data_IF_274023075891
#
_entry.id   IF_274023075891
#
_cell.length_a   1.000
_cell.length_b   1.000
_cell.length_c   1.000
_cell.angle_alpha   90.00
_cell.angle_beta   90.00
_cell.angle_gamma   90.00
#
_symmetry.space_group_name_H-M   'P 1'
#
loop_
_entity.id
_entity.type
_entity.pdbx_description
1 polymer ?
#
# COMPACT_ATOMS: atom_id res chain seq x y z
N UNK A 1 -15.24 -23.69 -51.61
CA UNK A 1 -14.32 -22.23 -51.12
C UNK A 1 -15.80 -21.73 -50.16
N UNK A 2 -15.91 -21.87 -48.67
CA UNK A 2 -16.66 -22.01 -47.56
C UNK A 2 -17.19 -20.12 -47.32
N UNK A 3 -18.45 -19.72 -47.46
CA UNK A 3 -18.69 -18.86 -46.44
C UNK A 3 -20.05 -18.76 -45.86
N UNK A 4 -19.94 -19.66 -44.50
CA UNK A 4 -21.61 -20.04 -44.09
C UNK A 4 -21.11 -18.73 -42.73
N UNK A 5 -22.00 -17.98 -43.17
CA UNK A 5 -22.47 -16.86 -42.22
C UNK A 5 -22.89 -17.51 -40.50
N UNK A 6 -22.65 -17.23 -39.47
CA UNK A 6 -23.40 -17.69 -38.33
C UNK A 6 -23.41 -16.60 -37.27
N UNK A 7 -24.42 -15.94 -36.95
CA UNK A 7 -24.61 -15.16 -36.04
C UNK A 7 -25.54 -16.02 -35.34
N UNK A 8 -25.54 -16.36 -33.92
CA UNK A 8 -26.45 -16.37 -32.50
C UNK A 8 -25.82 -16.59 -31.60
N UNK A 9 -26.00 -15.93 -30.60
CA UNK A 9 -26.22 -15.99 -29.20
C UNK A 9 -25.65 -16.44 -27.94
N UNK A 10 -24.72 -16.47 -27.23
CA UNK A 10 -25.18 -16.81 -25.65
C UNK A 10 -26.42 -17.70 -25.05
N UNK A 11 -25.89 -18.70 -24.56
CA UNK A 11 -25.88 -19.34 -23.03
C UNK A 11 -26.13 -20.07 -22.42
N UNK A 12 -25.43 -20.94 -20.99
CA UNK A 12 -25.36 -21.88 -20.47
C UNK A 12 -24.77 -23.40 -20.94
N UNK A 13 -23.76 -23.29 -19.83
CA UNK A 13 -23.69 -24.72 -19.37
C UNK A 13 -23.17 -24.35 -17.72
N UNK A 14 -23.95 -24.58 -17.07
CA UNK A 14 -23.42 -25.12 -15.77
C UNK A 14 -23.71 -26.65 -15.39
N UNK A 15 -22.84 -26.90 -14.89
CA UNK A 15 -22.60 -28.48 -14.01
C UNK A 15 -21.76 -29.24 -14.52
N UNK A 16 -20.92 -29.73 -13.85
CA UNK A 16 -20.51 -31.36 -13.47
C UNK A 16 -19.07 -31.04 -13.04
N UNK A 17 -18.95 -30.97 -11.95
CA UNK A 17 -17.73 -32.08 -11.35
C UNK A 17 -17.72 -32.11 -9.65
N UNK A 18 -18.49 -33.01 -9.14
CA UNK A 18 -18.24 -33.46 -7.85
C UNK A 18 -17.18 -34.91 -8.36
N UNK A 19 -16.21 -35.31 -7.88
CA UNK A 19 -15.54 -35.56 -5.91
C UNK A 19 -14.19 -35.56 -6.06
N UNK A 20 -13.52 -35.26 -4.81
CA UNK A 20 -12.56 -35.95 -4.25
C UNK A 20 -12.15 -35.37 -3.02
N UNK A 21 -12.17 -35.96 -2.08
CA UNK A 21 -11.96 -35.11 -0.78
C UNK A 21 -10.66 -34.69 0.13
N UNK A 22 -10.64 -33.77 1.21
CA UNK A 22 -9.80 -33.39 1.84
C UNK A 22 -8.53 -32.86 1.53
N UNK A 23 -8.08 -31.60 0.87
CA UNK A 23 -7.21 -30.82 1.90
C UNK A 23 -7.86 -29.12 1.80
N UNK A 24 -7.74 -28.67 2.90
CA UNK A 24 -8.61 -27.15 3.25
C UNK A 24 -8.06 -26.38 1.72
N UNK A 25 -8.92 -26.50 0.50
CA UNK A 25 -8.91 -25.14 -0.15
C UNK A 25 -8.26 -23.65 0.59
N UNK A 26 -7.19 -23.25 0.64
CA UNK A 26 -7.36 -21.99 0.28
C UNK A 26 -7.86 -21.19 -0.01
N UNK A 27 -8.98 -20.45 0.38
CA UNK A 27 -10.04 -19.46 0.08
C UNK A 27 -8.88 -18.38 -0.35
N UNK A 28 -8.31 -18.28 -1.59
CA UNK A 28 -7.99 -16.95 -1.78
C UNK A 28 -9.07 -16.10 -1.72
N UNK A 29 -9.14 -15.59 -1.00
CA UNK A 29 -10.23 -14.10 -0.68
C UNK A 29 -9.60 -13.36 -1.43
N UNK A 30 -10.22 -12.54 -2.12
CA UNK A 30 -10.03 -11.36 -2.18
C UNK A 30 -9.80 -10.17 -0.61
N UNK A 31 -8.44 -10.55 -0.50
CA UNK A 31 -8.51 -9.28 0.58
C UNK A 31 -8.64 -8.21 -0.03
N UNK A 32 -9.68 -7.50 -0.06
CA UNK A 32 -9.61 -5.96 -0.07
C UNK A 32 -8.47 -5.41 0.72
N UNK A 33 -7.42 -4.71 0.52
CA UNK A 33 -6.23 -4.30 1.28
C UNK A 33 -6.94 -3.10 2.24
N UNK A 34 -6.60 -4.14 3.41
CA UNK A 34 -6.38 -3.04 4.84
C UNK A 34 -5.20 -2.60 4.82
N UNK A 35 -5.22 -1.48 5.05
CA UNK A 35 -4.04 -0.97 4.94
C UNK A 35 -2.70 -1.63 5.54
N UNK A 36 -2.29 -2.14 5.02
CA UNK A 36 -1.36 -2.99 5.58
C UNK A 36 -0.17 -2.83 6.21
N UNK A 37 0.09 -2.39 7.64
CA UNK A 37 1.57 -2.16 7.63
C UNK A 37 2.62 -3.08 7.83
N UNK A 38 3.76 -3.39 7.00
CA UNK A 38 4.72 -4.24 6.99
C UNK A 38 5.51 -4.39 7.86
N UNK A 39 5.81 -5.31 8.80
CA UNK A 39 6.53 -5.20 10.01
C UNK A 39 7.30 -6.27 10.13
N UNK A 40 8.85 -6.32 10.48
CA UNK A 40 9.54 -6.86 10.77
C UNK A 40 9.63 -7.39 12.26
N UNK A 41 9.94 -8.98 12.03
CA UNK A 41 10.03 -9.81 13.02
C UNK A 41 10.42 -9.14 14.14
N UNK A 42 10.86 -8.28 14.48
CA UNK A 42 12.12 -7.37 15.60
C UNK A 42 10.89 -5.88 15.88
N UNK A 43 10.10 -5.93 15.24
CA UNK A 43 8.81 -4.52 15.35
C UNK A 43 9.54 -2.83 15.02
N UNK A 44 10.97 -3.07 14.53
CA UNK A 44 12.31 -1.78 14.53
C UNK A 44 11.51 -0.85 13.35
N UNK A 45 11.52 -2.31 12.16
CA UNK A 45 10.88 -1.60 10.91
C UNK A 45 9.32 -1.53 10.54
N UNK A 46 8.82 -0.39 10.04
CA UNK A 46 7.60 -0.31 9.81
C UNK A 46 7.42 -0.03 8.40
N UNK A 47 6.57 -0.37 7.31
CA UNK A 47 6.86 0.15 6.19
C UNK A 47 4.42 0.14 5.79
N UNK A 48 4.20 1.18 5.98
CA UNK A 48 2.89 1.40 5.62
C UNK A 48 2.88 0.91 4.02
N UNK A 49 1.53 0.01 3.76
CA UNK A 49 1.14 0.31 2.24
C UNK A 49 2.21 -0.06 1.76
N UNK A 50 3.66 -1.44 1.40
CA UNK A 50 4.41 -1.51 1.16
C UNK A 50 3.86 -1.88 -0.17
N UNK A 51 2.99 -2.80 -0.10
CA UNK A 51 1.87 -3.48 -1.75
C UNK A 51 1.52 -2.49 -2.15
N UNK A 52 1.73 -1.37 -1.70
CA UNK A 52 1.11 -0.39 -2.63
C UNK A 52 1.83 -0.28 -4.24
N UNK A 53 3.25 -0.83 -4.13
CA UNK A 53 3.82 -0.23 -5.20
C UNK A 53 3.65 -1.79 -6.26
N UNK A 54 3.12 -2.53 -5.82
CA UNK A 54 2.30 -3.76 -6.62
C UNK A 54 1.18 -3.15 -7.85
N UNK A 55 1.12 -1.97 -7.60
CA UNK A 55 -0.54 -1.30 -7.80
C UNK A 55 -0.11 0.27 -8.44
N UNK A 56 0.68 0.34 -9.00
CA UNK A 56 1.19 1.68 -9.44
C UNK A 56 1.68 2.43 -8.98
N UNK A 57 1.56 2.50 -7.35
CA UNK A 57 2.48 3.58 -6.56
C UNK A 57 4.08 2.89 -6.19
N UNK A 58 4.84 4.57 -6.94
CA UNK A 58 6.18 4.55 -6.79
C UNK A 58 6.48 4.90 -5.45
N UNK A 59 5.93 5.99 -4.36
CA UNK A 59 6.21 6.79 -3.62
C UNK A 59 5.61 6.11 -2.56
N UNK A 60 6.74 5.94 -1.33
CA UNK A 60 6.30 5.57 0.39
C UNK A 60 6.75 6.47 0.93
N UNK A 61 6.09 7.51 1.76
CA UNK A 61 6.32 8.63 2.84
C UNK A 61 5.96 8.63 4.31
N UNK A 62 5.90 7.12 4.61
CA UNK A 62 5.99 6.71 5.90
C UNK A 62 6.66 5.65 6.58
N UNK A 63 7.66 5.75 6.22
CA UNK A 63 8.32 4.66 6.10
C UNK A 63 9.09 5.05 7.88
N UNK A 64 9.21 3.90 8.46
CA UNK A 64 9.74 3.78 10.12
C UNK A 64 10.71 2.79 9.98
N UNK A 65 12.21 2.69 10.64
CA UNK A 65 12.90 2.02 10.98
C UNK A 65 14.02 2.28 12.21
N UNK A 66 14.89 1.41 12.82
CA UNK A 66 16.04 2.01 14.02
C UNK A 66 17.16 1.45 13.08
N UNK A 67 17.89 2.63 13.43
CA UNK A 67 19.80 2.04 12.88
C UNK A 67 20.37 3.06 13.89
N UNK A 68 20.52 1.97 14.41
CA UNK A 68 22.23 2.26 15.29
C UNK A 68 21.66 2.84 17.18
N UNK A 69 20.36 2.11 17.04
CA UNK A 69 19.64 2.30 18.32
C UNK A 69 18.54 3.88 18.26
N UNK A 70 18.80 4.52 17.05
CA UNK A 70 17.90 5.49 16.95
C UNK A 70 16.85 5.44 15.89
N UNK A 71 15.80 5.87 15.89
CA UNK A 71 14.46 5.83 15.26
C UNK A 71 14.51 6.61 14.21
N UNK A 72 14.58 6.39 12.69
CA UNK A 72 14.21 7.09 11.42
C UNK A 72 13.25 7.37 10.70
N UNK A 73 12.62 8.34 10.23
CA UNK A 73 11.39 8.27 9.27
C UNK A 73 11.83 8.81 8.43
N UNK A 74 10.81 8.96 7.07
CA UNK A 74 11.45 9.17 5.60
C UNK A 74 10.63 8.81 4.62
N UNK A 75 11.26 8.39 3.50
CA UNK A 75 10.32 8.21 2.40
C UNK A 75 11.43 7.28 1.38
N UNK A 76 10.70 6.09 1.05
CA UNK A 76 11.19 5.39 -0.40
C UNK A 76 10.81 5.48 -2.05
N UNK A 77 11.43 5.97 -2.88
CA UNK A 77 11.23 6.44 -3.92
C UNK A 77 11.72 4.83 -4.98
N UNK A 78 10.70 4.30 -5.65
CA UNK A 78 10.45 2.78 -6.00
C UNK A 78 10.94 3.47 -8.03
N UNK A 79 12.59 2.78 -8.40
CA UNK A 79 12.63 3.23 -10.27
C UNK A 79 11.81 2.05 -10.79
N UNK A 80 10.79 1.32 -10.70
CA UNK A 80 10.22 0.26 -11.03
C UNK A 80 8.68 0.62 -10.67
N UNK A 81 8.12 0.93 -11.80
CA UNK A 81 6.48 0.44 -11.11
C UNK A 81 5.64 -0.42 -11.92
N UNK A 82 5.15 -1.67 -10.70
CA UNK A 82 4.43 -2.56 -10.92
C UNK A 82 3.10 -2.28 -10.91
N UNK A 83 1.96 -2.84 -11.77
CA UNK A 83 0.66 -2.39 -12.03
C UNK A 83 -0.38 -3.78 -12.11
N UNK A 84 0.29 -5.03 -12.24
CA UNK A 84 -0.49 -5.78 -12.29
C UNK A 84 -0.02 -6.84 -10.81
N UNK A 85 0.57 -6.41 -9.61
CA UNK A 85 0.70 -6.85 -8.70
C UNK A 85 1.95 -7.53 -8.72
N UNK A 86 2.24 -7.98 -7.41
CA UNK A 86 3.80 -8.51 -7.15
C UNK A 86 3.21 -10.10 -6.95
N UNK A 87 4.09 -10.55 -7.80
CA UNK A 87 4.40 -12.13 -7.73
C UNK A 87 5.48 -13.06 -6.76
N UNK A 88 5.82 -13.86 -6.21
CA UNK A 88 6.84 -14.15 -5.52
C UNK A 88 8.32 -14.11 -6.77
N UNK A 89 9.29 -13.65 -5.78
CA UNK A 89 10.73 -14.02 -6.25
C UNK A 89 11.06 -12.19 -7.03
N UNK A 90 9.36 -11.69 -7.17
CA UNK A 90 9.53 -10.32 -7.70
C UNK A 90 10.75 -9.12 -6.89
N UNK A 91 11.67 -8.48 -7.68
CA UNK A 91 12.57 -7.48 -6.81
C UNK A 91 12.06 -6.37 -7.26
N UNK A 92 12.15 -5.58 -6.15
CA UNK A 92 11.94 -3.74 -6.71
C UNK A 92 12.81 -3.26 -6.18
N UNK A 93 13.73 -2.24 -6.97
CA UNK A 93 14.75 -1.38 -6.13
C UNK A 93 14.37 0.34 -5.94
N UNK A 94 14.41 1.12 -5.15
CA UNK A 94 14.28 2.53 -5.13
C UNK A 94 15.61 3.14 -4.39
N UNK A 95 15.49 3.96 -3.50
CA UNK A 95 15.80 5.32 -3.08
C UNK A 95 15.33 5.17 -1.90
N UNK A 96 16.29 5.26 -0.55
CA UNK A 96 15.21 5.52 0.57
C UNK A 96 16.02 6.77 1.10
N UNK A 97 15.34 7.69 1.71
CA UNK A 97 15.79 8.86 2.46
C UNK A 97 15.16 8.66 3.89
N UNK A 98 16.20 8.88 5.04
CA UNK A 98 15.48 8.25 6.29
C UNK A 98 16.07 9.63 7.10
N UNK A 99 15.70 10.14 8.12
CA UNK A 99 15.35 11.30 8.84
C UNK A 99 15.51 11.05 10.69
N UNK A 100 16.69 11.16 10.87
CA UNK A 100 16.65 11.59 12.67
C UNK A 100 17.16 12.82 13.22
N UNK A 101 16.38 13.50 13.18
CA UNK A 101 16.91 15.61 13.70
C UNK A 101 17.71 15.86 12.60
N UNK A 102 18.74 16.53 12.68
CA UNK A 102 19.81 16.31 12.25
C UNK A 102 21.01 15.28 11.36
N UNK A 103 20.42 13.79 11.88
CA UNK A 103 21.20 12.68 11.16
C UNK A 103 20.57 12.08 9.68
N UNK A 104 20.95 11.54 8.88
CA UNK A 104 20.54 11.58 8.07
C UNK A 104 21.20 10.20 7.28
N UNK A 105 20.01 9.57 6.55
CA UNK A 105 20.77 8.01 6.06
C UNK A 105 19.79 7.79 4.59
N UNK A 106 20.35 7.90 3.49
CA UNK A 106 20.43 7.22 2.66
C UNK A 106 21.24 6.30 1.68
N UNK A 107 20.24 5.75 0.93
CA UNK A 107 20.74 4.39 0.35
C UNK A 107 20.06 3.80 -0.76
N UNK A 108 20.44 2.51 -1.36
CA UNK A 108 19.75 1.96 -2.08
C UNK A 108 18.46 1.11 -1.16
N UNK A 109 17.14 0.71 -1.42
CA UNK A 109 16.19 0.11 -0.91
C UNK A 109 16.10 -1.40 -1.86
N UNK A 110 15.64 -2.31 -1.41
CA UNK A 110 15.39 -3.48 -1.94
C UNK A 110 14.63 -3.91 -1.74
N UNK A 111 13.60 -4.52 -1.91
CA UNK A 111 12.36 -5.59 -1.66
C UNK A 111 12.22 -6.56 -2.48
N UNK A 112 12.73 -7.45 -2.12
CA UNK A 112 11.88 -9.08 -2.76
C UNK A 112 11.00 -9.52 -2.17
N UNK A 113 9.91 -10.01 -3.01
CA UNK A 113 8.50 -10.50 -2.46
C UNK A 113 8.86 -12.16 -2.66
N UNK A 114 8.11 -12.73 -1.48
CA UNK A 114 8.10 -13.92 -0.68
C UNK A 114 6.74 -14.59 -0.92
N UNK A 115 6.35 -15.98 -1.15
CA UNK A 115 5.07 -16.66 -0.93
C UNK A 115 4.75 -16.26 0.44
N UNK A 116 3.17 -16.50 1.04
CA UNK A 116 2.57 -16.39 1.57
C UNK A 116 2.70 -14.73 2.24
N UNK A 117 2.79 -14.15 1.50
CA UNK A 117 2.63 -12.55 1.84
C UNK A 117 3.97 -12.07 2.72
N UNK A 118 5.02 -12.74 2.24
CA UNK A 118 6.08 -11.99 2.92
C UNK A 118 7.18 -11.37 1.99
N UNK A 119 8.23 -10.27 2.40
CA UNK A 119 8.71 -9.52 1.74
C UNK A 119 9.93 -9.68 2.47
N UNK A 120 11.37 -9.62 1.73
CA UNK A 120 12.22 -9.60 2.27
C UNK A 120 12.81 -8.02 1.57
N UNK A 121 13.39 -7.26 2.42
CA UNK A 121 13.57 -5.78 2.69
C UNK A 121 14.96 -5.79 2.73
N UNK A 122 15.54 -5.06 1.92
CA UNK A 122 17.58 -4.69 2.51
C UNK A 122 17.49 -3.27 1.59
N UNK A 123 18.50 -3.03 2.84
CA UNK A 123 18.46 -1.60 3.07
C UNK A 123 20.55 -1.60 2.70
N UNK A 124 20.91 -0.64 1.42
CA UNK A 124 22.44 -0.32 1.57
C UNK A 124 22.37 1.09 1.46
N UNK A 125 22.95 1.50 2.96
CA UNK A 125 23.50 2.90 3.36
C UNK A 125 24.76 3.45 2.36
N UNK A 126 24.57 4.27 1.51
CA UNK A 126 25.78 5.05 1.04
C UNK A 126 26.47 6.09 1.73
N UNK A 127 25.97 6.88 2.26
CA UNK A 127 26.30 7.99 3.19
C UNK A 127 27.10 7.84 4.30
N UNK A 128 27.48 6.67 4.90
CA UNK A 128 28.17 6.26 6.13
C UNK A 128 29.42 7.57 6.57
N UNK A 129 28.98 7.85 8.33
CA UNK A 129 29.54 9.21 8.89
C UNK A 129 28.40 10.45 8.73
N UNK A 130 27.61 10.49 7.65
CA UNK A 130 26.85 11.58 7.88
C UNK A 130 25.08 10.76 8.56
N UNK A 131 25.35 9.40 7.97
CA UNK A 131 24.29 8.28 8.86
C UNK A 131 25.15 7.69 10.19
N UNK A 132 24.75 7.89 11.46
CA UNK A 132 25.41 7.39 12.36
C UNK A 132 25.32 6.19 12.71
N UNK A 133 25.96 5.20 11.66
CA UNK A 133 25.78 4.24 12.03
C UNK A 133 27.08 3.47 11.41
N UNK A 134 27.82 2.43 11.77
CA UNK A 134 28.73 1.44 11.51
C UNK A 134 28.76 0.44 10.27
N UNK A 135 27.43 0.31 10.24
CA UNK A 135 26.97 -0.94 9.09
C UNK A 135 26.01 -0.50 8.21
N UNK A 136 26.45 -0.85 7.00
CA UNK A 136 26.00 -0.29 5.84
C UNK A 136 24.83 -1.02 5.13
N UNK A 137 24.58 -2.70 5.32
CA UNK A 137 23.96 -3.51 4.97
C UNK A 137 23.01 -4.19 6.03
N UNK A 138 21.58 -3.92 5.71
CA UNK A 138 20.71 -4.28 6.67
C UNK A 138 19.70 -5.26 6.05
N UNK A 139 19.64 -6.40 6.53
CA UNK A 139 18.78 -7.45 5.58
C UNK A 139 17.63 -7.64 7.18
N UNK A 140 16.03 -7.57 6.40
CA UNK A 140 15.23 -8.09 7.27
C UNK A 140 13.72 -8.74 6.49
N UNK A 141 12.94 -9.54 7.30
CA UNK A 141 12.37 -10.46 6.98
C UNK A 141 11.03 -9.66 7.71
N UNK A 142 10.08 -8.97 6.85
CA UNK A 142 8.62 -8.51 6.91
C UNK A 142 7.56 -9.39 6.63
N UNK A 143 6.22 -9.10 7.50
CA UNK A 143 5.15 -9.63 7.09
C UNK A 143 4.21 -8.28 7.19
N UNK A 144 2.91 -8.41 6.35
CA UNK A 144 2.21 -7.31 6.70
C UNK A 144 1.31 -7.58 8.08
N UNK A 145 1.32 -6.61 8.54
CA UNK A 145 0.12 -7.07 9.88
C UNK A 145 -0.94 -5.86 9.71
N UNK A 146 -2.69 -6.38 9.60
CA UNK A 146 -3.46 -6.28 9.01
C UNK A 146 -3.66 -5.08 10.41
N UNK A 147 -3.85 -3.46 10.58
CA UNK A 147 -4.19 -2.51 11.42
C UNK A 147 -5.48 -3.38 12.17
N UNK A 148 -5.62 -3.84 12.92
CA UNK A 148 -6.72 -4.26 13.49
C UNK A 148 -7.24 -2.98 14.73
N UNK A 149 -8.26 -2.40 14.14
CA UNK A 149 -8.41 -1.21 15.38
C UNK A 149 -9.65 -2.11 16.40
N UNK A 150 -8.30 -2.79 17.07
CA UNK A 150 -8.68 -2.76 18.38
C UNK A 150 -8.71 -1.27 19.11
N UNK A 151 -9.61 -0.51 19.60
CA UNK A 151 -9.46 0.70 20.47
C UNK A 151 -8.13 0.81 21.45
N UNK A 152 -7.41 1.43 21.23
CA UNK A 152 -6.53 1.66 22.16
C UNK A 152 -6.07 2.78 21.60
N UNK A 153 -6.24 4.39 21.53
CA UNK A 153 -5.80 5.19 21.06
C UNK A 153 -4.08 5.62 20.90
N UNK A 154 -3.78 5.46 19.63
CA UNK A 154 -1.99 5.74 19.83
C UNK A 154 -1.65 5.54 18.83
N UNK A 155 -2.30 6.76 17.61
CA UNK A 155 -2.13 8.00 16.67
C UNK A 155 -0.97 7.73 15.49
N UNK A 156 -0.83 6.57 14.08
CA UNK A 156 -0.88 7.10 13.01
C UNK A 156 -2.21 7.19 12.81
N UNK A 157 -3.03 8.16 12.56
CA UNK A 157 -4.39 8.73 12.46
C UNK A 157 -4.77 8.43 10.72
N UNK A 158 -4.72 7.26 10.17
CA UNK A 158 -5.75 6.31 9.38
C UNK A 158 -7.20 7.44 10.02
N UNK A 159 -7.76 8.07 9.67
CA UNK A 159 -9.13 8.79 9.84
C UNK A 159 -10.29 7.81 8.90
N UNK A 160 -11.09 7.28 9.50
CA UNK A 160 -12.11 6.99 8.96
C UNK A 160 -12.99 8.33 8.90
N UNK A 161 -13.92 8.70 7.45
CA UNK A 161 -14.82 9.62 7.59
C UNK A 161 -16.08 9.02 6.68
N UNK A 162 -17.35 9.45 7.17
CA UNK A 162 -18.06 8.93 6.56
C UNK A 162 -18.61 10.57 5.25
N UNK A 163 -18.39 10.01 4.38
CA UNK A 163 -18.98 11.21 2.81
C UNK A 163 -20.82 11.27 3.64
N UNK A 164 -21.05 12.88 3.44
CA UNK A 164 -22.32 12.78 3.87
C UNK A 164 -23.42 13.45 3.07
N UNK A 165 -22.43 13.98 2.03
CA UNK A 165 -22.89 14.74 0.84
C UNK A 165 -22.92 14.91 -0.20
N UNK A 166 -23.44 13.80 -0.87
CA UNK A 166 -23.20 13.29 -2.48
C UNK A 166 -23.83 14.08 -3.30
N UNK A 167 -23.35 14.44 -4.38
CA UNK A 167 -21.92 13.80 -5.42
C UNK A 167 -20.68 14.51 -4.29
N UNK A 168 -19.76 13.76 -3.60
CA UNK A 168 -18.68 14.08 -3.30
C UNK A 168 -17.70 13.87 -4.63
N UNK A 169 -16.74 14.87 -4.61
CA UNK A 169 -15.66 14.88 -5.37
C UNK A 169 -14.14 14.02 -5.08
N UNK A 170 -13.78 13.69 -5.93
CA UNK A 170 -12.54 13.54 -5.00
C UNK A 170 -11.05 13.33 -6.40
N UNK A 171 -9.98 14.40 -6.05
CA UNK A 171 -9.26 14.65 -7.41
C UNK A 171 -8.15 14.24 -6.91
N UNK A 172 -7.35 14.18 -8.00
CA UNK A 172 -5.80 13.89 -8.46
C UNK A 172 -4.84 14.49 -7.65
N UNK A 173 -4.99 16.06 -7.14
CA UNK A 173 -4.63 16.86 -6.43
C UNK A 173 -5.60 17.69 -5.71
N UNK A 174 -5.16 18.45 -4.84
CA UNK A 174 -6.05 19.45 -4.77
C UNK A 174 -6.46 20.69 -5.06
N UNK A 175 -7.32 21.00 -5.23
CA UNK A 175 -8.30 21.66 -6.68
C UNK A 175 -7.95 21.28 -8.15
N UNK A 176 -7.60 20.00 -8.03
CA UNK A 176 -7.21 19.17 -9.45
C UNK A 176 -8.31 18.65 -10.11
N UNK A 177 -8.04 18.14 -11.46
CA UNK A 177 -9.22 17.15 -12.07
C UNK A 177 -10.17 16.64 -10.92
N UNK A 178 -10.92 16.07 -11.35
CA UNK A 178 -11.87 15.13 -10.27
C UNK A 178 -11.57 13.61 -11.21
N UNK A 179 -10.99 12.82 -10.73
CA UNK A 179 -10.92 11.66 -10.79
C UNK A 179 -12.21 10.88 -10.88
N UNK A 180 -13.26 10.74 -9.29
CA UNK A 180 -14.37 9.99 -9.57
C UNK A 180 -15.31 10.83 -8.86
N UNK A 181 -16.45 10.81 -8.46
CA UNK A 181 -17.41 11.30 -7.43
C UNK A 181 -18.18 10.15 -6.91
N UNK A 182 -18.10 10.37 -5.84
CA UNK A 182 -18.60 9.17 -4.87
C UNK A 182 -20.35 10.10 -4.79
N UNK A 183 -21.65 8.91 -5.00
CA UNK A 183 -22.35 9.12 -5.64
C UNK A 183 -23.39 8.95 -4.08
N UNK A 184 -22.85 8.69 -3.33
CA UNK A 184 -23.80 7.75 -2.06
C UNK A 184 -23.25 7.94 -0.84
N UNK A 185 -23.93 7.65 0.47
CA UNK A 185 -23.63 8.21 1.55
C UNK A 185 -22.75 6.84 2.01
N UNK A 186 -21.18 6.42 2.49
CA UNK A 186 -20.13 6.09 2.59
C UNK A 186 -19.56 6.30 3.43
N UNK A 187 -19.10 4.91 4.42
CA UNK A 187 -17.49 5.01 5.11
C UNK A 187 -16.41 5.03 3.83
N UNK A 188 -14.99 6.55 3.81
CA UNK A 188 -14.16 6.18 3.57
C UNK A 188 -12.78 6.23 4.08
N UNK A 189 -12.31 5.40 3.81
CA UNK A 189 -10.71 5.21 4.76
C UNK A 189 -9.65 6.42 3.99
N UNK A 190 -9.30 7.09 4.95
CA UNK A 190 -8.25 8.53 4.80
C UNK A 190 -6.83 7.92 5.07
N UNK A 191 -5.73 9.31 4.47
CA UNK A 191 -4.75 8.46 4.53
C UNK A 191 -3.91 9.59 5.27
N UNK A 192 -3.33 9.46 6.06
CA UNK A 192 -2.73 10.77 6.46
C UNK A 192 -3.61 12.31 7.02
N UNK A 193 -2.79 13.12 7.47
CA UNK A 193 -2.76 14.20 7.99
C UNK A 193 -3.19 14.92 6.81
N UNK A 194 -4.57 15.89 7.40
CA UNK A 194 -5.33 16.75 6.23
C UNK A 194 -3.82 17.68 6.01
N UNK A 195 -3.81 17.99 4.83
CA UNK A 195 -2.80 19.24 4.05
C UNK A 195 -4.22 20.07 3.39
N UNK A 196 -4.11 21.24 4.28
CA UNK A 196 -5.06 22.34 3.68
C UNK A 196 -6.59 22.12 3.61
N UNK A 197 -6.73 21.12 4.48
CA UNK A 197 -8.25 20.79 4.60
C UNK A 197 -8.70 19.55 2.91
N UNK A 198 -7.21 18.61 2.90
CA UNK A 198 -7.63 17.84 2.22
C UNK A 198 -6.87 16.73 2.18
N UNK A 199 -7.65 15.18 2.46
CA UNK A 199 -7.63 14.48 3.08
C UNK A 199 -7.14 13.40 2.18
N UNK A 200 -6.12 12.65 1.87
CA UNK A 200 -5.50 11.08 0.94
C UNK A 200 -6.90 10.07 1.22
N UNK A 201 -7.60 9.94 0.01
CA UNK A 201 -8.49 8.50 0.09
C UNK A 201 -8.24 8.21 -1.32
N UNK A 202 -8.44 6.42 -1.25
CA UNK A 202 -8.47 5.35 -2.45
C UNK A 202 -9.69 4.77 -2.59
N UNK A 203 -11.04 5.81 -2.29
CA UNK A 203 -12.36 5.57 -2.90
C UNK A 203 -12.87 5.05 -3.97
N UNK A 204 -11.61 5.70 -5.25
CA UNK A 204 -11.95 5.86 -6.44
C UNK A 204 -11.02 4.49 -7.21
N UNK A 205 -10.91 3.80 -6.23
CA UNK A 205 -9.55 3.16 -6.72
C UNK A 205 -8.09 3.30 -7.57
N UNK A 206 -8.35 4.72 -7.22
CA UNK A 206 -6.88 5.23 -7.27
C UNK A 206 -6.53 6.30 -6.18
N UNK A 207 -5.41 6.65 -5.84
CA UNK A 207 -5.24 7.71 -4.73
C UNK A 207 -5.66 8.66 -4.99
N UNK A 208 -6.09 9.99 -4.36
CA UNK A 208 -7.03 10.96 -4.64
C UNK A 208 -7.26 11.45 -3.91
N UNK A 209 -7.38 12.51 -3.33
CA UNK A 209 -7.86 13.68 -2.59
C UNK A 209 -9.16 14.10 -2.37
N UNK A 210 -9.96 14.03 -0.95
CA UNK A 210 -11.01 14.48 -1.12
C UNK A 210 -11.22 16.12 -0.06
N UNK A 211 -11.73 16.62 0.02
CA UNK A 211 -12.03 17.87 0.96
C UNK A 211 -12.68 17.45 1.97
N UNK A 212 -12.49 18.24 3.33
CA UNK A 212 -12.96 18.05 4.56
C UNK A 212 -14.76 18.59 4.36
N UNK A 213 -14.93 19.39 3.77
CA UNK A 213 -16.12 20.21 3.61
C UNK A 213 -17.21 18.97 2.91
N UNK A 214 -16.63 17.67 2.66
CA UNK A 214 -17.88 16.75 2.02
C UNK A 214 -17.55 15.47 2.58
N UNK A 215 -16.87 15.13 3.74
CA UNK A 215 -16.54 13.98 4.44
C UNK A 215 -17.05 14.86 6.20
N UNK A 216 -17.29 13.56 7.17
CA UNK A 216 -17.31 13.97 8.60
C UNK A 216 -16.83 12.71 9.67
N UNK A 217 -16.29 13.15 10.45
CA UNK A 217 -15.43 11.80 11.20
C UNK A 217 -16.24 11.55 12.54
#
# INVERSE_FOLDING_TARGET
MNIKKNKSKWRYWQNICLLFSLVGGVNFGDTSSLAATWRSNSGKTRIPNLDSICWGNNYLDSVRTVFGGGVYYGNITFNTIKTRGCLPQDTLSGIFNLYQGSNYCQGKFTVTWRANNRAFLQWDINNLGECPISISHWEINTYPVAETNTGNSGISSQGVATVFDPPSNVRETPNGTIICSVREVMNIDLFGAAKNGWYRTNVCGEMGYIHESQIRF
#
